data_IF_973009649278
#
_entry.id   IF_973009649278
#
_cell.length_a   1.000
_cell.length_b   1.000
_cell.length_c   1.000
_cell.angle_alpha   90.00
_cell.angle_beta   90.00
_cell.angle_gamma   90.00
#
_symmetry.space_group_name_H-M   'P 1'
#
loop_
_entity.id
_entity.type
_entity.pdbx_description
1 polymer ?
#
# COMPACT_ATOMS: atom_id res chain seq x y z
N UNK A 1 67.87 -18.38 -41.98
CA UNK A 1 66.86 -17.47 -41.39
C UNK A 1 65.80 -17.92 -40.38
N UNK A 2 65.95 -18.11 -38.95
CA UNK A 2 65.02 -18.62 -37.83
C UNK A 2 64.00 -17.82 -37.24
N UNK A 3 62.70 -18.28 -37.57
CA UNK A 3 61.61 -17.72 -37.16
C UNK A 3 61.36 -17.62 -35.97
N UNK A 4 61.01 -17.02 -35.01
CA UNK A 4 60.59 -17.26 -33.31
C UNK A 4 59.20 -16.64 -33.85
N UNK A 5 58.40 -17.82 -33.46
CA UNK A 5 56.91 -17.50 -32.80
C UNK A 5 57.20 -17.40 -31.40
N UNK A 6 56.49 -16.20 -31.62
CA UNK A 6 56.04 -15.83 -29.81
C UNK A 6 54.64 -16.05 -29.70
N UNK A 7 54.09 -16.69 -29.01
CA UNK A 7 52.91 -17.29 -28.53
C UNK A 7 52.23 -16.15 -27.18
N UNK A 8 51.63 -15.67 -27.42
CA UNK A 8 51.20 -14.16 -26.86
C UNK A 8 50.38 -14.80 -26.25
N UNK A 9 50.54 -15.35 -24.75
CA UNK A 9 48.98 -16.35 -23.97
C UNK A 9 48.16 -14.91 -23.12
N UNK A 10 47.40 -14.62 -23.77
CA UNK A 10 45.88 -13.70 -23.25
C UNK A 10 45.27 -14.72 -22.41
N UNK A 11 45.90 -13.99 -20.95
CA UNK A 11 45.04 -14.76 -19.94
C UNK A 11 43.78 -13.84 -19.48
N UNK A 12 42.53 -14.82 -19.93
CA UNK A 12 41.28 -14.01 -19.22
C UNK A 12 40.84 -13.93 -17.98
N UNK A 13 41.28 -13.20 -17.26
CA UNK A 13 40.52 -13.45 -15.87
C UNK A 13 39.23 -12.78 -15.92
N UNK A 14 38.72 -13.77 -15.81
CA UNK A 14 36.98 -14.04 -15.64
C UNK A 14 37.15 -13.21 -14.48
N UNK A 15 36.45 -11.83 -13.79
CA UNK A 15 36.06 -11.13 -13.09
C UNK A 15 34.51 -11.75 -12.34
N UNK A 16 34.72 -12.88 -11.76
CA UNK A 16 33.08 -13.43 -11.05
C UNK A 16 32.94 -12.06 -10.10
N UNK A 17 31.82 -11.59 -10.97
CA UNK A 17 31.51 -10.46 -9.68
C UNK A 17 30.32 -11.93 -8.57
N UNK A 18 30.81 -11.66 -7.54
CA UNK A 18 30.38 -12.22 -6.42
C UNK A 18 28.48 -12.11 -6.99
N UNK A 19 27.98 -13.50 -7.18
CA UNK A 19 26.55 -13.24 -7.17
C UNK A 19 26.08 -13.40 -5.80
N UNK A 20 25.39 -11.91 -5.73
CA UNK A 20 25.31 -11.75 -4.53
C UNK A 20 24.06 -12.73 -3.68
N UNK A 21 24.37 -13.88 -3.14
CA UNK A 21 23.20 -14.31 -2.35
C UNK A 21 22.02 -13.66 -2.06
N UNK A 22 21.09 -13.93 -2.71
CA UNK A 22 19.67 -13.40 -2.59
C UNK A 22 19.22 -13.79 -1.61
N UNK A 23 18.76 -12.87 -0.44
CA UNK A 23 18.60 -13.01 0.74
C UNK A 23 17.16 -13.52 1.07
N UNK A 24 17.40 -15.01 1.07
CA UNK A 24 15.85 -16.04 1.08
C UNK A 24 15.03 -14.99 1.97
N UNK A 25 14.12 -14.68 1.38
CA UNK A 25 12.47 -13.78 1.88
C UNK A 25 12.14 -14.41 3.28
N UNK A 26 12.18 -14.33 4.10
CA UNK A 26 11.84 -14.86 5.60
C UNK A 26 10.57 -14.57 5.79
N UNK A 27 9.27 -15.15 4.96
CA UNK A 27 8.18 -15.52 4.95
C UNK A 27 7.62 -15.15 6.84
N UNK A 28 7.75 -16.06 7.47
CA UNK A 28 7.85 -16.84 8.77
C UNK A 28 8.09 -15.01 9.51
N UNK A 29 9.16 -14.38 9.14
CA UNK A 29 9.67 -13.65 10.38
C UNK A 29 8.30 -12.30 9.71
N UNK A 30 8.42 -12.18 8.85
CA UNK A 30 7.05 -11.09 8.10
C UNK A 30 5.85 -11.52 9.14
N UNK A 31 5.28 -12.61 8.25
CA UNK A 31 3.71 -13.28 9.23
C UNK A 31 4.05 -13.01 10.55
N UNK A 32 4.77 -13.46 11.47
CA UNK A 32 5.05 -13.11 12.79
C UNK A 32 5.11 -11.54 13.74
N UNK A 33 5.78 -10.83 12.75
CA UNK A 33 5.31 -9.45 12.58
C UNK A 33 4.19 -8.86 12.51
N UNK A 34 3.40 -9.39 11.58
CA UNK A 34 1.60 -9.12 11.60
C UNK A 34 0.90 -9.60 12.44
N UNK A 35 0.94 -10.79 12.91
CA UNK A 35 0.40 -12.12 13.91
C UNK A 35 0.61 -10.86 15.51
N UNK A 36 1.83 -10.81 15.38
CA UNK A 36 1.75 -9.86 16.89
C UNK A 36 1.51 -8.64 17.04
N UNK A 37 0.63 -8.00 16.05
CA UNK A 37 -0.23 -6.66 15.55
C UNK A 37 -1.54 -6.71 15.55
N UNK A 38 -1.64 -8.41 15.55
CA UNK A 38 -3.08 -8.58 14.79
C UNK A 38 -3.82 -7.75 15.68
N UNK A 39 -4.59 -7.70 16.86
CA UNK A 39 -4.95 -7.37 17.56
C UNK A 39 -5.44 -5.97 17.33
N UNK A 40 -3.98 -4.64 17.00
CA UNK A 40 -4.39 -3.32 17.22
C UNK A 40 -4.85 -3.37 15.76
N UNK A 41 -4.54 -3.64 14.72
CA UNK A 41 -4.91 -3.97 13.06
C UNK A 41 -6.48 -3.94 13.05
N UNK A 42 -7.16 -5.20 14.23
CA UNK A 42 -8.34 -5.44 14.30
C UNK A 42 -9.41 -4.42 14.70
N UNK A 43 -8.50 -4.09 16.29
CA UNK A 43 -9.34 -2.74 16.67
C UNK A 43 -9.00 -1.66 15.80
N UNK A 44 -8.28 -1.28 14.63
CA UNK A 44 -8.70 -0.51 13.53
C UNK A 44 -9.78 -0.56 12.81
N UNK A 45 -9.60 -1.81 11.92
CA UNK A 45 -10.18 -2.22 11.87
C UNK A 45 -12.03 -1.78 12.24
N UNK A 46 -12.41 -2.93 12.71
CA UNK A 46 -13.44 -2.01 13.89
C UNK A 46 -14.01 -0.90 14.21
N UNK A 47 -13.06 -0.10 14.33
CA UNK A 47 -13.12 1.53 14.03
C UNK A 47 -13.90 2.00 12.76
N UNK A 48 -13.13 1.72 11.46
CA UNK A 48 -14.21 1.96 10.56
C UNK A 48 -15.10 1.80 10.33
N UNK A 49 -15.25 0.52 10.90
CA UNK A 49 -16.33 -0.31 10.54
C UNK A 49 -17.74 0.47 11.50
N UNK A 50 -17.24 0.50 12.56
CA UNK A 50 -18.27 1.52 13.05
C UNK A 50 -18.41 2.88 12.93
N UNK A 51 -17.40 3.62 12.16
CA UNK A 51 -17.72 5.07 11.51
C UNK A 51 -18.48 4.83 10.30
N UNK A 52 -18.42 3.82 9.94
CA UNK A 52 -19.18 3.51 8.30
C UNK A 52 -19.54 4.77 7.42
N UNK A 53 -18.23 5.81 7.03
CA UNK A 53 -18.51 7.01 6.73
C UNK A 53 -18.38 6.29 4.69
N UNK A 54 -19.24 7.11 4.38
CA UNK A 54 -19.62 6.91 2.92
C UNK A 54 -18.62 7.89 2.21
N UNK A 55 -18.09 7.51 0.72
CA UNK A 55 -17.46 8.08 -0.08
C UNK A 55 -17.55 9.77 0.01
N UNK A 56 -16.37 10.22 -0.20
CA UNK A 56 -15.91 11.58 0.15
C UNK A 56 -16.02 11.93 1.42
N UNK A 57 -16.60 11.39 2.60
CA UNK A 57 -17.11 11.71 3.58
C UNK A 57 -16.07 10.65 5.04
N UNK A 58 -15.36 10.57 4.14
CA UNK A 58 -14.30 9.50 5.24
C UNK A 58 -13.24 9.91 6.13
N UNK A 59 -13.63 10.79 6.51
CA UNK A 59 -12.60 11.72 7.46
C UNK A 59 -12.13 10.94 8.48
N UNK A 60 -12.91 10.19 9.13
CA UNK A 60 -12.16 9.56 10.39
C UNK A 60 -11.47 8.12 10.12
N UNK A 61 -12.03 7.74 8.95
CA UNK A 61 -11.84 6.44 8.53
C UNK A 61 -9.90 6.96 8.04
N UNK A 62 -10.00 7.77 6.98
CA UNK A 62 -8.87 8.34 6.37
C UNK A 62 -7.51 8.61 7.82
N UNK A 63 -8.22 9.55 8.71
CA UNK A 63 -7.49 9.96 9.93
C UNK A 63 -6.56 9.33 10.27
N UNK A 64 -7.64 7.89 10.27
CA UNK A 64 -7.02 6.67 11.45
C UNK A 64 -5.87 5.97 10.51
N UNK A 65 -6.64 5.54 9.76
CA UNK A 65 -5.04 4.92 8.19
C UNK A 65 -3.77 5.75 8.22
N UNK A 66 -4.01 7.30 8.49
CA UNK A 66 -2.54 7.93 8.19
C UNK A 66 -2.14 8.21 9.57
N UNK A 67 -2.79 8.02 10.55
CA UNK A 67 -1.90 7.66 12.00
C UNK A 67 -1.21 6.21 12.33
N UNK A 68 -1.65 5.63 11.72
CA UNK A 68 -1.01 4.13 11.81
C UNK A 68 0.34 4.57 10.91
N UNK A 69 -0.11 4.87 9.59
CA UNK A 69 1.23 4.99 8.97
C UNK A 69 2.27 6.27 9.10
N UNK A 70 1.89 7.48 9.78
CA UNK A 70 2.81 8.43 10.26
C UNK A 70 2.74 8.02 11.75
N UNK A 71 3.02 6.98 12.94
CA UNK A 71 3.23 6.10 13.86
C UNK A 71 4.32 5.08 13.35
N UNK A 72 4.53 4.51 12.59
CA UNK A 72 4.92 3.50 11.55
C UNK A 72 6.12 4.39 10.86
N UNK A 73 6.12 5.60 10.53
CA UNK A 73 7.40 6.60 10.13
C UNK A 73 6.78 7.15 8.80
N UNK A 74 5.63 6.96 8.14
CA UNK A 74 6.10 7.18 7.22
C UNK A 74 5.52 8.85 6.86
N UNK A 75 5.97 9.70 5.82
CA UNK A 75 5.58 10.73 5.57
C UNK A 75 4.39 11.00 4.60
N UNK A 76 2.94 11.62 5.33
CA UNK A 76 1.68 11.30 5.19
C UNK A 76 1.21 13.14 4.38
N UNK A 77 0.92 12.82 3.03
CA UNK A 77 0.61 14.02 2.28
C UNK A 77 -1.22 13.62 2.30
N UNK A 78 -1.85 14.54 2.74
CA UNK A 78 -3.16 14.76 3.09
C UNK A 78 -3.83 15.65 1.88
N UNK A 79 -5.40 15.52 1.46
CA UNK A 79 -5.85 15.92 0.62
C UNK A 79 -5.24 16.27 -0.53
N UNK A 80 -5.04 15.11 -1.22
CA UNK A 80 -4.08 14.83 -2.61
C UNK A 80 -5.99 14.94 -3.88
N UNK A 81 -5.12 15.45 -5.26
CA UNK A 81 -6.14 15.08 -6.52
C UNK A 81 -7.34 16.40 -5.70
N UNK A 82 -7.37 16.89 -4.94
CA UNK A 82 -8.55 17.74 -4.15
C UNK A 82 -9.19 17.37 -3.32
N UNK A 83 -9.48 16.40 -3.19
CA UNK A 83 -10.27 15.12 -2.18
C UNK A 83 -9.84 15.25 -0.49
N UNK A 84 -10.47 15.80 -0.02
CA UNK A 84 -10.00 15.76 1.52
C UNK A 84 -9.41 14.76 2.25
N UNK A 85 -10.09 13.66 1.95
CA UNK A 85 -10.50 12.32 2.36
C UNK A 85 -8.98 11.71 2.13
N UNK A 86 -8.53 12.13 0.57
CA UNK A 86 -7.51 10.79 0.02
C UNK A 86 -6.52 11.49 0.26
N UNK A 87 -5.33 10.39 0.33
CA UNK A 87 -4.00 10.66 0.84
C UNK A 87 -2.72 10.12 0.47
N UNK A 88 -1.70 10.16 0.61
CA UNK A 88 -0.47 9.54 0.20
C UNK A 88 0.80 9.38 1.42
N UNK A 89 1.05 8.07 1.79
CA UNK A 89 1.81 8.23 2.68
C UNK A 89 3.52 7.47 2.01
N UNK A 90 4.59 8.20 1.96
CA UNK A 90 5.81 7.63 1.48
C UNK A 90 6.84 7.10 2.70
N UNK A 91 7.33 6.29 2.25
CA UNK A 91 8.53 5.77 3.27
C UNK A 91 9.74 5.59 2.12
N UNK A 92 11.13 4.76 2.57
CA UNK A 92 12.66 4.73 1.70
C UNK A 92 13.11 6.33 0.70
N UNK A 93 13.26 5.51 0.26
CA UNK A 93 14.08 6.47 -0.90
C UNK A 93 14.72 5.00 -2.12
N UNK A 94 14.63 5.64 -3.09
CA UNK A 94 15.46 4.88 -4.92
C UNK A 94 14.33 3.98 -4.75
N UNK A 95 14.87 2.84 -5.78
CA UNK A 95 14.12 1.86 -6.62
C UNK A 95 14.65 0.63 -5.87
N UNK A 96 13.29 -0.46 -5.98
CA UNK A 96 12.23 -0.20 -6.76
C UNK A 96 11.30 0.88 -5.98
N UNK A 97 9.92 1.53 -6.73
CA UNK A 97 9.28 2.07 -6.14
C UNK A 97 7.95 1.42 -5.97
N UNK A 98 7.30 1.02 -5.08
CA UNK A 98 6.13 0.03 -4.52
C UNK A 98 4.62 0.67 -4.09
N UNK A 99 3.91 0.58 -4.67
CA UNK A 99 2.70 1.16 -4.27
C UNK A 99 1.78 0.22 -3.77
N UNK A 100 1.11 0.64 -2.84
CA UNK A 100 0.25 -0.06 -2.06
C UNK A 100 -1.47 0.72 -2.18
N UNK A 101 -2.02 0.18 -2.38
CA UNK A 101 -3.64 1.07 -2.63
C UNK A 101 -4.65 0.09 -0.94
N UNK A 102 -5.27 1.74 -0.44
CA UNK A 102 -6.07 1.23 0.39
C UNK A 102 -7.71 2.32 0.24
N UNK A 103 -8.62 1.01 0.12
CA UNK A 103 -10.30 1.83 0.34
C UNK A 103 -10.57 1.85 1.56
N UNK A 104 -11.51 2.59 1.94
CA UNK A 104 -12.05 2.66 3.58
C UNK A 104 -13.59 3.02 3.88
N UNK A 105 -13.85 3.62 2.02
CA UNK A 105 -15.47 4.33 2.37
C UNK A 105 -16.55 3.36 2.24
N UNK A 106 -17.72 3.01 3.08
CA UNK A 106 -18.81 2.23 3.16
C UNK A 106 -19.98 2.80 2.01
N UNK A 107 -20.85 1.44 1.99
CA UNK A 107 -22.17 1.34 1.09
C UNK A 107 -23.26 1.94 2.16
N UNK A 108 -24.32 3.05 1.60
CA UNK A 108 -25.23 3.65 1.94
C UNK A 108 -26.31 1.96 2.14
N UNK A 109 -27.02 2.54 2.86
CA UNK A 109 -28.27 1.48 3.33
C UNK A 109 -27.70 -0.22 3.55
N UNK A 110 -26.12 -0.11 4.45
CA UNK A 110 -25.81 -1.33 4.66
C UNK A 110 -25.66 -1.21 6.21
N UNK A 111 -26.27 -0.78 6.55
CA UNK A 111 -25.77 -0.44 8.38
C UNK A 111 -26.30 -1.56 9.00
N UNK A 112 -25.27 -2.39 10.04
CA UNK A 112 -24.93 -3.51 10.13
C UNK A 112 -23.78 -3.80 11.66
N UNK A 113 -24.37 -4.13 12.93
CA UNK A 113 -23.60 -4.36 13.80
C UNK A 113 -22.34 -5.38 13.66
N UNK A 114 -21.28 -5.39 14.19
CA UNK A 114 -20.49 -6.71 14.10
C UNK A 114 -20.47 -7.66 14.56
N UNK A 115 -21.62 -8.37 14.07
CA UNK A 115 -22.26 -9.70 14.87
C UNK A 115 -22.59 -10.52 13.61
N UNK A 116 -22.80 -11.96 13.07
CA UNK A 116 -22.57 -12.37 12.30
C UNK A 116 -24.54 -12.54 12.05
N UNK A 117 -25.23 -12.45 12.78
CA UNK A 117 -26.90 -11.77 12.62
C UNK A 117 -27.42 -10.61 12.01
N UNK A 118 -28.45 -10.77 11.00
CA UNK A 118 -28.58 -9.41 10.25
C UNK A 118 -29.33 -8.50 11.63
N UNK A 119 -28.32 -7.13 11.97
CA UNK A 119 -28.84 -6.25 12.88
C UNK A 119 -28.23 -5.09 12.48
N UNK A 120 -29.28 -4.24 11.63
CA UNK A 120 -28.84 -2.88 11.51
C UNK A 120 -29.18 -2.18 12.36
N UNK A 121 -28.21 -1.12 13.07
CA UNK A 121 -27.30 -0.29 13.81
C UNK A 121 -28.71 0.89 13.27
N UNK A 122 -28.40 1.40 12.72
CA UNK A 122 -29.40 2.78 12.08
C UNK A 122 -30.37 2.17 10.72
N UNK A 123 -31.52 2.55 10.53
CA UNK A 123 -32.18 2.02 9.35
C UNK A 123 -31.80 2.79 8.41
N UNK A 124 -31.74 2.05 7.12
CA UNK A 124 -31.08 3.00 6.15
C UNK A 124 -29.82 3.37 5.87
N UNK A 125 -29.02 3.14 7.40
CA UNK A 125 -27.36 3.60 7.45
C UNK A 125 -26.30 3.33 7.01
N UNK A 126 -25.32 3.37 6.83
CA UNK A 126 -24.54 3.18 5.85
C UNK A 126 -23.74 2.21 6.93
N UNK A 127 -22.80 1.09 5.74
CA UNK A 127 -22.16 -0.14 6.47
C UNK A 127 -21.18 -0.60 5.40
N UNK A 128 -20.40 -1.52 6.23
CA UNK A 128 -19.24 -1.82 5.36
C UNK A 128 -19.87 -3.27 4.53
N UNK A 129 -20.46 -3.37 3.39
CA UNK A 129 -20.58 -4.72 3.12
C UNK A 129 -19.74 -4.84 1.64
N UNK A 130 -19.00 -3.90 1.25
CA UNK A 130 -17.50 -4.92 0.67
C UNK A 130 -16.42 -4.99 0.98
N UNK A 131 -16.47 -4.50 2.83
CA UNK A 131 -15.19 -5.01 3.35
C UNK A 131 -14.09 -3.93 3.04
N UNK A 132 -14.76 -2.95 2.60
CA UNK A 132 -13.12 -1.35 2.18
C UNK A 132 -12.48 -1.56 4.11
N UNK A 133 -12.99 -1.50 5.14
CA UNK A 133 -12.41 -1.38 6.51
C UNK A 133 -11.42 -2.52 6.78
N UNK A 134 -11.44 -3.94 6.27
CA UNK A 134 -10.53 -4.94 6.28
C UNK A 134 -9.47 -4.44 5.12
N UNK A 135 -10.05 -3.62 3.79
CA UNK A 135 -8.96 -4.07 2.92
C UNK A 135 -8.13 -2.48 3.53
N UNK A 136 -8.87 -1.51 3.70
CA UNK A 136 -7.89 -0.43 4.03
C UNK A 136 -6.69 -0.50 5.47
N UNK A 137 -7.19 -1.39 6.50
CA UNK A 137 -6.74 -1.33 7.46
C UNK A 137 -5.41 -2.65 6.84
N UNK A 138 -5.55 -4.09 6.36
CA UNK A 138 -4.72 -4.70 5.95
C UNK A 138 -3.70 -4.09 4.75
N UNK A 139 -3.87 -3.27 3.89
CA UNK A 139 -3.10 -2.65 3.32
C UNK A 139 -2.24 -1.83 4.10
N UNK A 140 -2.41 -1.01 5.02
CA UNK A 140 -1.96 -0.17 5.72
C UNK A 140 -0.80 -1.70 6.39
N UNK A 141 -1.41 -2.67 6.98
CA UNK A 141 -0.58 -3.79 7.55
C UNK A 141 0.07 -4.00 6.88
N UNK A 142 0.41 -4.31 5.61
CA UNK A 142 1.12 -4.84 4.33
C UNK A 142 2.45 -3.87 4.04
N UNK A 143 1.89 -2.39 3.84
CA UNK A 143 3.20 -1.86 3.98
C UNK A 143 3.90 -1.67 5.35
N UNK A 144 3.27 -1.56 6.44
CA UNK A 144 4.23 -0.97 7.60
C UNK A 144 5.15 -2.23 7.95
N UNK A 145 4.37 -3.87 7.45
CA UNK A 145 5.40 -5.28 7.38
C UNK A 145 6.69 -5.12 6.09
N UNK A 146 6.16 -4.72 5.09
CA UNK A 146 7.26 -4.40 4.19
C UNK A 146 8.26 -3.23 4.38
N UNK A 147 8.26 -2.64 5.17
CA UNK A 147 8.94 -1.25 6.09
C UNK A 147 9.46 -1.89 7.09
N UNK A 148 9.14 -2.73 7.31
CA UNK A 148 10.13 -3.18 8.67
C UNK A 148 10.98 -4.25 7.94
N UNK A 149 10.36 -5.24 6.82
CA UNK A 149 11.19 -6.21 6.41
C UNK A 149 12.41 -5.41 5.30
N UNK A 150 12.07 -4.05 4.95
CA UNK A 150 13.62 -3.93 4.45
C UNK A 150 14.38 -3.14 5.54
N UNK A 151 13.88 -2.22 6.53
CA UNK A 151 14.68 -2.06 6.77
C UNK A 151 15.97 -3.02 7.98
N UNK A 152 14.90 -4.43 8.49
CA UNK A 152 15.92 -5.34 8.85
C UNK A 152 16.87 -6.29 8.27
N UNK A 153 16.90 -5.95 6.68
CA UNK A 153 17.34 -6.30 5.61
C UNK A 153 18.63 -5.71 4.84
N UNK A 154 18.30 -4.03 5.30
CA UNK A 154 18.81 -2.82 4.84
C UNK A 154 18.97 -2.80 3.44
N UNK A 155 17.86 -3.20 3.15
CA UNK A 155 17.42 -2.84 1.52
C UNK A 155 16.61 -1.75 1.30
N UNK A 156 17.07 -0.92 0.17
CA UNK A 156 17.10 0.19 -0.41
C UNK A 156 15.45 -0.20 -0.79
N UNK A 157 14.43 1.01 -1.29
CA UNK A 157 13.39 0.94 -2.16
C UNK A 157 12.55 2.15 -1.58
N UNK A 158 11.73 2.70 -2.02
CA UNK A 158 10.45 3.24 -1.69
C UNK A 158 9.21 2.47 -1.84
N UNK A 159 8.42 3.07 -0.66
CA UNK A 159 7.45 2.43 -0.53
C UNK A 159 6.32 3.54 -0.68
N UNK A 160 5.18 3.53 -1.37
CA UNK A 160 3.92 4.46 -1.32
C UNK A 160 2.72 3.71 -1.36
N UNK A 161 2.10 4.82 0.08
CA UNK A 161 0.99 4.01 0.13
C UNK A 161 -0.38 4.89 -0.74
N UNK A 162 -1.38 4.77 -0.71
CA UNK A 162 -2.59 5.51 -1.43
C UNK A 162 -3.68 4.98 -0.82
N UNK A 163 -4.10 5.98 0.14
CA UNK A 163 -5.49 6.00 0.41
C UNK A 163 -6.45 6.51 -0.38
N UNK A 164 -7.58 5.68 -0.79
CA UNK A 164 -8.31 6.02 -1.93
C UNK A 164 -9.62 5.85 -1.19
N UNK A 165 -10.28 7.08 -1.61
CA UNK A 165 -11.87 7.39 -1.21
C UNK A 165 -12.34 7.04 -2.00
N UNK A 166 -13.65 6.87 -1.85
CA UNK A 166 -14.91 6.87 -2.81
C UNK A 166 -14.92 5.93 -3.36
N UNK A 167 -14.70 4.42 -3.57
CA UNK A 167 -14.81 3.46 -4.64
C UNK A 167 -15.95 2.83 -4.74
N UNK A 168 -16.91 3.10 -3.96
CA UNK A 168 -18.18 2.69 -4.20
C UNK A 168 -18.80 3.96 -4.51
N UNK A 169 -18.83 3.90 -5.99
CA UNK A 169 -19.59 4.83 -6.96
C UNK A 169 -18.84 6.28 -6.98
N UNK A 170 -18.19 7.11 -6.41
CA UNK A 170 -17.39 7.92 -6.08
C UNK A 170 -16.96 7.79 -7.15
N UNK A 171 -15.66 7.26 -7.24
CA UNK A 171 -14.38 6.81 -8.66
C UNK A 171 -13.26 7.72 -8.04
N UNK A 172 -13.19 7.85 -6.81
CA UNK A 172 -11.87 8.83 -6.23
C UNK A 172 -10.71 8.27 -6.63
N UNK A 173 -10.40 7.19 -7.10
CA UNK A 173 -9.23 6.82 -7.79
C UNK A 173 -8.89 7.49 -9.69
N UNK A 174 -9.75 7.86 -10.29
CA UNK A 174 -10.13 8.48 -11.14
C UNK A 174 -9.76 9.66 -11.25
N UNK A 175 -10.22 10.40 -9.95
CA UNK A 175 -9.25 12.04 -9.98
C UNK A 175 -7.96 11.74 -9.62
N UNK A 176 -7.16 10.92 -8.57
CA UNK A 176 -6.44 10.65 -8.20
C UNK A 176 -5.47 10.79 -9.83
N UNK A 177 -5.61 10.01 -10.30
CA UNK A 177 -5.19 9.44 -11.62
C UNK A 177 -4.72 10.92 -12.45
N UNK A 178 -6.43 11.49 -12.77
CA UNK A 178 -6.40 12.53 -13.40
C UNK A 178 -5.27 13.65 -13.24
N UNK A 179 -5.34 13.43 -11.48
CA UNK A 179 -4.32 14.66 -10.95
C UNK A 179 -2.93 14.30 -10.88
N UNK A 180 -3.05 13.36 -11.53
CA UNK A 180 -1.24 12.51 -11.60
C UNK A 180 -0.49 11.90 -10.69
N UNK A 181 -1.79 11.55 -9.60
CA UNK A 181 -1.13 10.87 -8.25
C UNK A 181 0.04 9.95 -8.47
N UNK A 182 -0.73 8.95 -9.66
CA UNK A 182 -0.10 8.05 -9.92
C UNK A 182 1.35 8.01 -11.29
N UNK A 183 1.67 8.87 -11.68
CA UNK A 183 2.67 9.19 -12.50
C UNK A 183 3.62 8.82 -12.63
N UNK A 184 4.29 8.16 -11.26
CA UNK A 184 5.63 8.32 -11.17
C UNK A 184 5.86 6.53 -11.44
N UNK A 185 4.72 5.72 -11.65
CA UNK A 185 5.21 4.24 -11.98
C UNK A 185 5.10 4.15 -13.97
N UNK A 186 5.38 5.61 -14.49
CA UNK A 186 5.24 5.51 -16.14
C UNK A 186 4.14 5.16 -16.60
N UNK A 187 2.69 5.22 -16.25
CA UNK A 187 1.58 4.88 -16.86
C UNK A 187 1.05 6.05 -17.01
N UNK A 188 1.12 6.93 -17.88
CA UNK A 188 0.39 8.11 -18.79
C UNK A 188 -1.57 7.69 -18.50
N UNK A 189 -1.99 8.97 -17.64
CA UNK A 189 -2.83 8.72 -17.45
C UNK A 189 -3.98 8.18 -18.51
N UNK A 190 -4.24 8.19 -19.33
CA UNK A 190 -4.90 7.79 -20.72
C UNK A 190 -4.95 6.33 -20.71
N UNK A 191 -4.22 4.96 -20.17
CA UNK A 191 -4.05 4.03 -20.25
C UNK A 191 -4.22 3.41 -18.84
N UNK A 192 -4.09 4.19 -17.67
CA UNK A 192 -4.33 3.41 -16.14
C UNK A 192 -5.77 3.62 -16.05
N UNK A 193 -6.74 4.41 -16.66
CA UNK A 193 -8.24 4.79 -16.67
C UNK A 193 -8.84 3.52 -17.08
N UNK A 194 -8.39 2.14 -18.22
CA UNK A 194 -8.51 1.35 -18.34
C UNK A 194 -8.12 -0.04 -17.80
N UNK A 195 -7.35 0.03 -16.43
CA UNK A 195 -7.06 -0.86 -16.27
C UNK A 195 -7.29 -0.87 -14.50
N UNK A 196 -7.96 -0.22 -14.12
CA UNK A 196 -8.44 -0.03 -12.28
C UNK A 196 -9.53 -0.16 -12.46
N UNK A 197 -10.63 -1.06 -13.15
CA UNK A 197 -12.16 -1.15 -13.29
C UNK A 197 -12.20 -2.24 -13.61
#
# INVERSE_FOLDING_TARGET
MRYLLAAAIVLLLAVQSPVQAQASFDTKAVLASIDAKARGYGDVALQIWKFAEVGYQEQKSSALLQEQLRSAGFAVKTGVAEIPTAFTAEWGSGKPVIGIVGEFDALPGLSQAAEPERHAIEAEGPGHGCGHHLFGTASTAAAIAVKEWLVANKHAGTLRFYGTPAEEGGAGKVYMLRAGVFDEYGWPAREAACRVL
#
